data_IF_108951962272
#
_entry.id   IF_108951962272
#
_cell.length_a   1.000
_cell.length_b   1.000
_cell.length_c   1.000
_cell.angle_alpha   90.00
_cell.angle_beta   90.00
_cell.angle_gamma   90.00
#
_symmetry.space_group_name_H-M   'P 1'
#
loop_
_entity.id
_entity.type
_entity.pdbx_description
1 polymer ?
#
# COMPACT_ATOMS: atom_id res chain seq x y z
N UNK A 1 -49.61 79.04 17.03
CA UNK A 1 -50.87 79.16 16.90
C UNK A 1 -51.12 77.89 16.35
N UNK A 2 -52.16 76.69 16.76
CA UNK A 2 -52.72 75.53 15.87
C UNK A 2 -51.82 74.78 15.47
N UNK A 3 -51.97 73.60 16.81
CA UNK A 3 -52.67 72.16 16.25
C UNK A 3 -52.90 71.53 14.61
N UNK A 4 -52.14 70.51 13.99
CA UNK A 4 -53.34 69.87 13.92
C UNK A 4 -52.56 68.77 12.74
N UNK A 5 -52.37 67.25 13.01
CA UNK A 5 -53.14 65.73 12.76
C UNK A 5 -51.94 64.78 12.88
N UNK A 6 -52.50 63.70 13.65
CA UNK A 6 -52.21 62.44 13.76
C UNK A 6 -52.06 62.04 12.31
N UNK A 7 -50.46 61.26 12.47
CA UNK A 7 -50.91 59.67 11.60
C UNK A 7 -49.83 58.74 12.31
N UNK A 8 -50.04 57.78 13.43
CA UNK A 8 -49.19 56.80 13.74
C UNK A 8 -49.14 56.35 12.63
N UNK A 9 -47.74 55.39 12.67
CA UNK A 9 -47.25 54.24 11.67
C UNK A 9 -46.76 53.09 12.64
N UNK A 10 -47.63 52.68 13.26
CA UNK A 10 -47.20 51.72 13.65
C UNK A 10 -46.36 50.53 12.43
N UNK A 11 -45.59 50.74 12.08
CA UNK A 11 -44.44 49.61 11.73
C UNK A 11 -43.50 48.60 12.15
N UNK A 12 -44.54 47.63 12.16
CA UNK A 12 -44.47 45.93 12.74
C UNK A 12 -43.12 45.75 12.00
N UNK A 13 -41.68 45.63 13.19
CA UNK A 13 -40.53 45.87 13.10
C UNK A 13 -40.17 43.97 12.39
N UNK A 14 -40.70 43.83 11.31
CA UNK A 14 -40.55 42.28 10.92
C UNK A 14 -38.70 41.81 10.67
N UNK A 15 -37.82 41.46 11.91
CA UNK A 15 -36.66 41.42 12.05
C UNK A 15 -36.05 40.17 10.85
N UNK A 16 -35.72 40.49 9.64
CA UNK A 16 -35.34 39.77 9.12
C UNK A 16 -33.62 39.62 9.83
N UNK A 17 -33.47 38.00 10.41
CA UNK A 17 -32.40 37.71 10.94
C UNK A 17 -31.85 37.32 9.93
N UNK A 18 -30.66 37.89 9.23
CA UNK A 18 -30.18 37.34 7.67
C UNK A 18 -29.40 36.55 8.16
N UNK A 19 -29.46 35.21 8.47
CA UNK A 19 -28.39 34.36 8.14
C UNK A 19 -27.19 34.61 7.41
N UNK A 20 -25.93 35.37 8.04
CA UNK A 20 -24.94 35.58 7.41
C UNK A 20 -24.22 33.89 7.62
N UNK A 21 -24.50 33.22 6.19
CA UNK A 21 -23.29 32.07 6.15
C UNK A 21 -22.02 33.12 5.68
N UNK A 22 -21.50 33.23 6.59
CA UNK A 22 -20.08 32.88 6.61
C UNK A 22 -19.50 31.63 5.68
N UNK A 23 -19.58 32.47 4.39
CA UNK A 23 -18.68 31.69 3.07
C UNK A 23 -17.36 31.75 3.53
N UNK A 24 -16.27 31.61 4.56
CA UNK A 24 -14.93 32.05 5.09
C UNK A 24 -14.85 30.24 5.65
N UNK A 25 -14.04 29.77 4.46
CA UNK A 25 -13.11 28.01 4.99
C UNK A 25 -13.89 26.89 4.88
N UNK A 26 -14.74 27.11 2.88
CA UNK A 26 -14.57 26.26 1.94
C UNK A 26 -12.96 26.42 0.95
N UNK A 27 -12.14 26.00 1.47
CA UNK A 27 -10.87 26.33 1.30
C UNK A 27 -11.04 24.60 0.61
N UNK A 28 -11.39 24.67 -0.85
CA UNK A 28 -11.11 23.39 -1.82
C UNK A 28 -10.06 22.52 -1.07
N UNK A 29 -10.54 21.23 -0.30
CA UNK A 29 -9.79 20.15 -0.07
C UNK A 29 -9.38 19.27 -0.97
N UNK A 30 -9.12 19.96 -2.03
CA UNK A 30 -8.30 19.54 -3.05
C UNK A 30 -6.92 20.17 -2.90
N UNK A 31 -6.56 19.98 -1.42
CA UNK A 31 -5.01 19.22 -0.70
C UNK A 31 -4.48 18.70 -2.91
N UNK A 32 -3.17 19.21 -3.16
CA UNK A 32 -2.24 18.97 -4.57
C UNK A 32 -2.97 16.82 -4.04
N UNK A 33 -3.22 16.40 -5.11
CA UNK A 33 -3.95 14.84 -5.14
C UNK A 33 -3.03 13.99 -5.61
N UNK A 34 -1.44 14.34 -5.25
CA UNK A 34 -0.45 13.58 -5.50
C UNK A 34 -0.01 12.71 -4.06
N UNK A 35 -0.22 11.18 -4.75
CA UNK A 35 -0.10 10.01 -3.99
C UNK A 35 1.68 10.17 -3.39
N UNK A 36 2.16 9.72 -2.34
CA UNK A 36 3.88 9.87 -2.26
C UNK A 36 4.10 8.66 -2.62
N UNK A 37 5.39 8.30 -2.94
CA UNK A 37 5.82 6.96 -3.47
C UNK A 37 6.05 6.16 -2.64
N UNK A 38 5.82 6.35 -1.08
CA UNK A 38 5.55 5.38 -0.22
C UNK A 38 4.66 5.52 0.83
N UNK A 39 3.04 5.27 1.11
CA UNK A 39 2.26 5.60 1.66
C UNK A 39 1.59 3.98 2.51
N UNK A 40 0.53 4.36 3.20
CA UNK A 40 -0.34 3.10 4.04
C UNK A 40 -1.41 2.92 3.22
N UNK A 41 -2.14 1.57 2.72
CA UNK A 41 -2.63 1.50 2.26
C UNK A 41 -4.49 1.82 2.79
N UNK A 42 -5.06 2.16 2.00
CA UNK A 42 -6.64 2.88 2.47
C UNK A 42 -6.51 4.39 2.97
N UNK A 43 -5.01 4.84 2.90
CA UNK A 43 -5.19 6.57 3.40
C UNK A 43 -5.54 7.49 2.32
N UNK A 44 -5.46 6.93 0.72
CA UNK A 44 -5.40 7.95 -0.04
C UNK A 44 -7.51 7.97 -0.80
N UNK A 45 -7.52 8.78 -1.78
CA UNK A 45 -8.66 8.54 -2.57
C UNK A 45 -8.48 7.84 -3.37
N UNK A 46 -9.54 6.78 -3.38
CA UNK A 46 -9.62 5.63 -3.95
C UNK A 46 -9.65 5.42 -5.70
N UNK A 47 -9.92 7.05 -6.37
CA UNK A 47 -9.52 7.26 -7.70
C UNK A 47 -8.26 7.14 -8.15
N UNK A 48 -7.61 8.34 -7.02
CA UNK A 48 -6.00 8.74 -7.17
C UNK A 48 -5.46 7.44 -7.33
N UNK A 49 -5.53 6.23 -6.54
CA UNK A 49 -5.15 5.09 -6.69
C UNK A 49 -4.82 4.08 -7.29
N UNK A 50 -7.11 4.04 -7.78
CA UNK A 50 -6.82 3.22 -9.61
C UNK A 50 -6.44 3.70 -10.70
N UNK A 51 -6.11 5.16 -10.96
CA UNK A 51 -5.53 5.66 -12.08
C UNK A 51 -3.96 4.88 -11.89
N UNK A 52 -3.42 5.14 -10.47
CA UNK A 52 -1.88 4.71 -10.43
C UNK A 52 -1.89 2.91 -10.93
N UNK A 53 -3.13 2.25 -10.42
CA UNK A 53 -2.96 0.65 -10.82
C UNK A 53 -3.28 0.67 -12.21
N UNK A 54 -3.62 1.50 -12.77
CA UNK A 54 -3.33 1.63 -14.13
C UNK A 54 -2.61 1.28 -15.05
N UNK A 55 -1.95 2.05 -14.20
CA UNK A 55 -0.59 2.78 -14.79
C UNK A 55 0.65 1.51 -14.88
N UNK A 56 0.09 0.72 -14.04
CA UNK A 56 1.10 -0.55 -13.85
C UNK A 56 0.32 -2.19 -14.09
N UNK A 57 -0.47 -1.66 -14.68
CA UNK A 57 -1.30 -2.82 -14.86
C UNK A 57 -0.88 -4.25 -15.41
N UNK A 58 0.46 -4.69 -15.38
CA UNK A 58 1.29 -5.87 -16.14
C UNK A 58 1.76 -6.42 -14.76
N UNK A 59 1.13 -7.92 -14.18
CA UNK A 59 1.39 -8.20 -12.64
C UNK A 59 3.05 -8.64 -13.34
N UNK A 60 3.55 -8.85 -11.72
CA UNK A 60 4.88 -9.37 -12.03
C UNK A 60 5.39 -10.85 -12.45
N UNK A 61 4.37 -11.84 -12.39
CA UNK A 61 4.40 -12.74 -13.33
C UNK A 61 4.35 -13.00 -14.53
N UNK A 62 3.54 -11.65 -14.86
CA UNK A 62 3.71 -11.33 -16.95
C UNK A 62 5.05 -10.66 -17.13
N UNK A 63 5.97 -10.09 -15.86
CA UNK A 63 6.85 -9.40 -16.21
C UNK A 63 7.88 -10.73 -16.15
N UNK A 64 8.02 -11.83 -15.31
CA UNK A 64 8.63 -12.86 -15.64
C UNK A 64 8.33 -14.48 -16.51
N UNK A 65 7.45 -13.55 -17.50
CA UNK A 65 7.47 -14.68 -18.76
C UNK A 65 6.17 -15.09 -18.20
N UNK A 66 5.63 -15.65 -17.18
CA UNK A 66 4.48 -16.44 -17.03
C UNK A 66 4.92 -17.16 -16.48
N UNK A 67 5.96 -17.50 -15.54
CA UNK A 67 6.76 -18.36 -15.03
C UNK A 67 6.39 -17.98 -13.57
N UNK A 68 5.40 -18.77 -12.54
CA UNK A 68 4.99 -18.27 -11.37
C UNK A 68 6.14 -18.65 -10.17
N UNK A 69 7.10 -19.73 -10.66
CA UNK A 69 8.26 -20.46 -9.49
C UNK A 69 9.30 -18.99 -9.90
N UNK A 70 9.48 -18.30 -10.63
CA UNK A 70 10.44 -17.09 -11.67
C UNK A 70 9.86 -16.13 -10.45
N UNK A 71 8.29 -16.03 -10.85
CA UNK A 71 7.93 -14.52 -9.72
C UNK A 71 7.94 -15.05 -8.41
N UNK A 72 7.43 -16.22 -7.99
CA UNK A 72 8.01 -15.84 -6.41
C UNK A 72 9.29 -15.91 -6.10
N UNK A 73 10.23 -16.60 -6.47
CA UNK A 73 11.43 -16.29 -5.83
C UNK A 73 12.36 -14.96 -6.12
N UNK A 74 11.61 -13.89 -7.16
CA UNK A 74 12.12 -12.70 -7.21
C UNK A 74 11.91 -11.61 -6.55
N UNK A 75 10.20 -12.03 -5.87
CA UNK A 75 9.57 -11.56 -4.64
C UNK A 75 10.24 -12.18 -3.76
N UNK A 76 10.78 -13.39 -3.59
CA UNK A 76 11.25 -13.53 -2.33
C UNK A 76 12.68 -12.89 -1.59
N UNK A 77 13.06 -12.86 -2.93
CA UNK A 77 14.64 -12.24 -2.93
C UNK A 77 14.70 -10.69 -2.66
N UNK A 78 13.32 -10.42 -3.72
CA UNK A 78 13.46 -8.66 -3.24
C UNK A 78 13.03 -8.43 -1.33
N UNK A 79 12.40 -9.67 -0.80
CA UNK A 79 11.99 -9.36 0.87
C UNK A 79 13.17 -9.47 1.67
N UNK A 80 14.22 -10.47 0.89
CA UNK A 80 15.76 -10.77 1.27
C UNK A 80 16.47 -9.31 1.17
N UNK A 81 16.39 -8.66 0.05
CA UNK A 81 17.15 -7.57 0.18
C UNK A 81 16.28 -6.43 1.10
N UNK A 82 15.32 -6.39 1.46
CA UNK A 82 14.48 -5.78 2.74
C UNK A 82 15.34 -6.05 4.06
N UNK A 83 15.46 -7.23 3.95
CA UNK A 83 15.97 -7.22 4.99
C UNK A 83 17.03 -6.85 5.61
N UNK A 84 18.27 -6.91 4.30
CA UNK A 84 19.26 -6.99 4.54
C UNK A 84 19.27 -5.45 4.35
N UNK A 85 18.70 -4.55 4.41
CA UNK A 85 18.44 -3.08 4.17
C UNK A 85 18.05 -2.79 5.55
N UNK A 86 17.72 -3.41 6.36
CA UNK A 86 17.23 -3.26 7.95
C UNK A 86 18.21 -3.38 8.63
N UNK A 87 19.35 -4.62 7.97
CA UNK A 87 20.44 -4.84 8.99
C UNK A 87 21.27 -3.41 8.40
N UNK A 88 22.04 -2.58 7.58
CA UNK A 88 22.59 -1.99 7.16
C UNK A 88 21.61 -0.44 7.54
N UNK A 89 20.84 -0.53 8.04
CA UNK A 89 20.07 0.83 8.41
C UNK A 89 19.75 0.85 9.71
N UNK A 90 20.22 -0.18 10.65
CA UNK A 90 19.59 -0.58 11.82
C UNK A 90 18.60 -0.07 12.58
N UNK A 91 17.30 -1.09 11.37
CA UNK A 91 15.86 -0.68 11.35
C UNK A 91 15.41 -2.41 11.71
N UNK A 92 14.75 -2.71 12.92
CA UNK A 92 14.65 -3.73 12.92
C UNK A 92 13.02 -4.14 13.10
N UNK A 93 13.08 -4.90 11.99
CA UNK A 93 12.14 -5.45 11.12
C UNK A 93 11.29 -7.29 11.73
N UNK A 94 12.24 -7.34 12.25
CA UNK A 94 12.14 -9.07 13.23
C UNK A 94 10.24 -8.73 13.54
N UNK A 95 9.67 -10.04 13.16
CA UNK A 95 8.11 -9.93 13.50
C UNK A 95 7.21 -8.95 12.65
N UNK A 96 7.86 -8.23 11.77
CA UNK A 96 6.81 -7.65 11.30
C UNK A 96 6.17 -8.36 9.86
N UNK A 97 4.96 -7.99 10.02
CA UNK A 97 4.20 -8.54 8.52
C UNK A 97 3.36 -7.63 8.13
N UNK A 98 3.18 -7.55 7.06
CA UNK A 98 2.17 -6.60 5.73
C UNK A 98 1.90 -7.60 4.80
N UNK A 99 1.15 -6.63 4.43
CA UNK A 99 0.77 -6.51 2.86
C UNK A 99 1.63 -5.86 2.19
N UNK A 100 1.86 -5.97 0.94
CA UNK A 100 3.14 -5.44 0.26
C UNK A 100 2.63 -4.95 -0.89
N UNK A 101 2.40 -3.89 -1.17
CA UNK A 101 1.85 -3.82 -2.78
C UNK A 101 3.15 -3.08 -3.40
N UNK A 102 4.19 -3.27 -4.54
CA UNK A 102 4.94 -2.95 -5.02
C UNK A 102 4.99 -2.36 -6.30
N UNK A 103 5.18 -1.09 -7.01
CA UNK A 103 5.22 -1.14 -8.25
C UNK A 103 6.14 -0.61 -8.71
N UNK A 104 6.76 -1.32 -9.88
CA UNK A 104 7.63 -1.03 -10.69
C UNK A 104 8.09 -0.48 -11.85
N UNK A 105 8.48 0.68 -12.47
CA UNK A 105 8.88 1.11 -13.10
C UNK A 105 9.92 0.22 -14.28
N UNK A 106 9.36 0.38 -16.27
CA UNK A 106 10.15 -0.62 -16.48
C UNK A 106 11.93 -1.07 -16.54
N UNK A 107 12.53 -0.04 -15.86
CA UNK A 107 13.64 -0.79 -15.56
C UNK A 107 14.08 -0.86 -14.71
N UNK A 108 12.98 -2.27 -13.70
CA UNK A 108 13.17 -2.18 -13.06
C UNK A 108 13.25 -1.12 -10.99
N UNK A 109 13.62 0.34 -11.77
CA UNK A 109 13.51 1.02 -10.14
C UNK A 109 12.06 0.83 -9.59
N UNK A 110 11.81 0.71 -8.82
CA UNK A 110 10.83 1.40 -7.71
C UNK A 110 10.15 2.47 -7.79
N UNK A 111 8.90 2.31 -8.61
CA UNK A 111 8.56 4.30 -8.24
C UNK A 111 7.30 4.20 -7.22
N UNK A 112 6.45 3.26 -6.95
CA UNK A 112 5.53 3.01 -5.48
C UNK A 112 5.82 2.09 -4.76
N UNK A 113 5.62 2.18 -3.37
CA UNK A 113 5.35 1.06 -2.59
C UNK A 113 4.07 1.59 -1.83
N UNK A 114 3.28 0.04 -1.36
CA UNK A 114 2.58 0.75 -0.14
C UNK A 114 2.23 -0.77 0.64
N UNK A 115 1.91 -0.41 2.26
CA UNK A 115 2.09 -1.29 2.64
C UNK A 115 0.65 -1.11 3.96
N UNK A 116 0.07 -2.32 4.13
CA UNK A 116 -0.72 -2.05 5.79
C UNK A 116 0.30 -3.86 6.48
N UNK A 117 0.17 -2.73 8.00
CA UNK A 117 0.47 -3.90 9.18
C UNK A 117 -0.41 -4.91 9.17
N UNK A 118 -0.10 -6.14 9.37
CA UNK A 118 -1.36 -7.43 9.80
C UNK A 118 -1.47 -7.37 10.87
N UNK A 119 -2.60 -7.21 11.56
CA UNK A 119 -3.31 -7.41 12.97
C UNK A 119 -2.18 -8.02 14.17
N UNK A 120 -1.58 -9.04 13.52
CA UNK A 120 -0.75 -9.84 14.18
C UNK A 120 1.33 -9.88 13.78
N UNK A 121 1.06 -8.07 13.39
CA UNK A 121 2.77 -7.82 13.19
C UNK A 121 2.98 -7.16 14.04
N UNK A 122 4.34 -7.16 14.57
CA UNK A 122 5.21 -6.76 15.15
C UNK A 122 4.55 -4.87 15.16
N UNK A 123 4.53 -4.01 16.28
CA UNK A 123 3.93 -2.91 16.12
C UNK A 123 5.32 -1.83 15.70
N UNK A 124 5.15 -1.06 14.57
CA UNK A 124 5.83 -0.46 14.15
C UNK A 124 5.44 0.85 13.77
N UNK A 125 5.86 2.46 14.31
CA UNK A 125 5.10 3.57 13.98
C UNK A 125 5.09 3.57 12.10
N UNK A 126 3.96 3.38 11.49
CA UNK A 126 3.70 4.14 10.54
C UNK A 126 4.78 5.27 9.68
N UNK A 127 5.00 6.48 10.31
CA UNK A 127 5.86 6.92 9.51
C UNK A 127 7.45 6.34 9.53
N UNK A 128 7.79 5.81 10.75
CA UNK A 128 9.12 4.98 10.73
C UNK A 128 9.24 3.99 9.34
N UNK A 129 8.06 3.05 9.66
CA UNK A 129 8.14 2.14 8.35
C UNK A 129 8.16 2.73 6.97
N UNK A 130 7.01 3.88 6.70
CA UNK A 130 7.40 4.55 5.44
C UNK A 130 8.67 4.85 5.11
N UNK A 131 9.68 5.69 5.83
CA UNK A 131 10.87 6.50 5.94
C UNK A 131 11.51 4.83 5.67
N UNK A 132 11.76 3.98 6.11
CA UNK A 132 12.48 3.06 6.04
C UNK A 132 12.25 2.21 4.66
N UNK A 133 10.92 2.00 3.91
CA UNK A 133 10.61 1.32 3.13
C UNK A 133 10.81 2.25 1.68
N UNK A 134 10.69 3.63 1.82
CA UNK A 134 10.98 5.01 0.80
C UNK A 134 12.85 5.30 0.77
N UNK A 135 13.70 4.88 1.82
CA UNK A 135 14.50 4.67 1.95
C UNK A 135 15.30 3.27 0.39
N UNK A 136 15.08 2.34 1.17
CA UNK A 136 14.74 0.92 0.51
C UNK A 136 14.63 1.29 -1.37
N UNK A 137 13.65 1.72 -1.70
CA UNK A 137 13.03 2.32 -2.39
C UNK A 137 14.03 2.63 -3.37
N UNK A 138 15.13 3.78 -2.91
CA UNK A 138 15.91 4.31 -3.93
C UNK A 138 17.15 3.89 -3.95
N UNK A 139 17.21 2.88 -2.61
CA UNK A 139 18.72 1.99 -2.78
C UNK A 139 18.69 0.67 -3.26
N UNK A 140 17.09 0.28 -4.06
CA UNK A 140 17.32 -0.87 -4.66
C UNK A 140 16.77 -0.59 -5.92
N UNK A 141 17.39 -1.66 -6.89
CA UNK A 141 16.84 -1.57 -8.42
C UNK A 141 16.55 -3.21 -8.42
N UNK A 142 15.16 -3.57 -8.83
CA UNK A 142 14.67 -4.97 -9.05
C UNK A 142 15.11 -5.52 -10.16
N UNK A 143 15.83 -6.76 -10.59
CA UNK A 143 16.82 -7.23 -11.39
C UNK A 143 15.78 -7.38 -12.74
N UNK A 144 14.65 -7.39 -12.66
CA UNK A 144 13.37 -7.95 -13.71
C UNK A 144 13.49 -6.90 -14.31
N UNK A 145 13.76 -6.41 -15.44
CA UNK A 145 13.24 -5.48 -16.28
C UNK A 145 11.98 -5.72 -17.61
N UNK A 146 10.96 -4.94 -17.52
CA UNK A 146 9.75 -5.57 -18.53
C UNK A 146 9.33 -3.81 -19.52
N UNK A 147 8.80 -4.18 -20.80
CA UNK A 147 8.74 -3.10 -21.69
C UNK A 147 7.25 -2.30 -21.21
N UNK A 148 6.80 -2.90 -20.25
CA UNK A 148 5.81 -2.14 -19.25
C UNK A 148 5.90 -2.04 -17.70
N UNK A 149 5.32 -0.85 -17.69
CA UNK A 149 5.77 -0.65 -15.61
C UNK A 149 4.08 -1.92 -15.47
N UNK A 150 4.93 -2.62 -14.02
CA UNK A 150 4.09 -4.18 -13.79
C UNK A 150 4.21 -3.66 -12.08
N UNK A 151 3.54 -4.82 -11.47
CA UNK A 151 3.51 -4.35 -10.13
C UNK A 151 3.34 -5.55 -9.48
N UNK A 152 3.22 -6.02 -8.05
CA UNK A 152 2.72 -7.61 -7.48
C UNK A 152 2.00 -6.47 -6.06
N UNK A 153 0.89 -7.28 -5.73
CA UNK A 153 0.05 -7.41 -4.03
C UNK A 153 0.43 -8.70 -3.10
N UNK A 154 1.08 -8.86 -2.75
CA UNK A 154 1.62 -10.24 -2.03
C UNK A 154 2.04 -9.90 -0.39
N UNK A 155 2.21 -10.70 0.20
CA UNK A 155 2.57 -10.66 2.07
C UNK A 155 4.09 -10.57 1.81
N UNK A 156 4.55 -9.79 2.87
CA UNK A 156 5.35 -9.74 3.48
C UNK A 156 6.18 -9.96 5.00
N UNK A 157 6.95 -11.05 5.21
CA UNK A 157 6.86 -11.40 6.74
C UNK A 157 8.41 -11.44 6.75
N UNK A 158 8.71 -10.44 7.89
CA UNK A 158 10.19 -10.95 8.00
C UNK A 158 10.25 -11.48 9.73
N UNK A 159 11.14 -12.55 10.13
CA UNK A 159 12.49 -13.15 8.78
C UNK A 159 11.72 -14.02 7.50
N UNK A 160 12.20 -13.55 6.54
CA UNK A 160 11.58 -14.16 5.32
C UNK A 160 12.63 -15.94 5.44
N UNK A 161 11.25 -16.78 5.02
CA UNK A 161 11.90 -18.31 5.33
C UNK A 161 11.32 -18.21 3.53
N UNK A 162 12.61 -19.22 4.10
CA UNK A 162 12.70 -19.72 2.53
C UNK A 162 12.68 -21.37 2.39
N UNK A 163 11.44 -21.69 1.97
CA UNK A 163 11.55 -23.22 1.81
C UNK A 163 12.29 -23.80 1.07
N UNK A 164 12.98 -24.49 1.29
CA UNK A 164 13.59 -25.36 0.35
C UNK A 164 12.75 -25.98 -0.60
N UNK A 165 12.35 -26.08 -1.64
CA UNK A 165 11.79 -27.05 -2.74
C UNK A 165 12.21 -28.44 -2.26
N UNK A 166 10.71 -28.67 -1.78
CA UNK A 166 10.86 -30.23 -1.34
C UNK A 166 11.49 -30.88 -3.02
N UNK A 167 12.88 -31.70 -2.19
CA UNK A 167 13.38 -32.26 -3.05
C UNK A 167 13.03 -33.42 -2.63
N UNK A 168 12.40 -34.51 -3.14
CA UNK A 168 12.10 -35.85 -3.65
C UNK A 168 10.26 -35.92 -3.84
N UNK A 169 9.64 -35.54 -4.72
CA UNK A 169 8.33 -36.00 -5.67
C UNK A 169 8.92 -37.49 -6.32
N UNK A 170 9.30 -38.75 -5.59
CA UNK A 170 9.83 -39.83 -6.32
C UNK A 170 8.31 -40.40 -6.96
N UNK A 171 8.83 -40.61 -8.44
CA UNK A 171 7.29 -40.73 -9.52
C UNK A 171 7.09 -42.01 -9.33
N UNK A 172 7.74 -42.69 -8.70
CA UNK A 172 7.44 -44.07 -8.23
C UNK A 172 6.58 -44.65 -7.40
N UNK A 173 5.78 -43.97 -6.89
CA UNK A 173 4.45 -44.17 -5.38
C UNK A 173 4.28 -45.31 -5.49
N UNK A 174 4.62 -46.40 -5.62
CA UNK A 174 3.35 -47.63 -5.65
C UNK A 174 3.60 -47.68 -3.61
N UNK A 175 2.21 -47.66 -3.72
CA UNK A 175 1.51 -47.96 -1.95
C UNK A 175 1.85 -49.11 -2.04
N UNK A 176 3.07 -49.22 -1.20
CA UNK A 176 2.97 -50.74 -0.31
C UNK A 176 2.12 -50.68 1.14
N UNK A 177 0.88 -50.85 1.18
CA UNK A 177 0.00 -51.22 2.21
C UNK A 177 0.42 -52.49 3.02
N UNK A 178 0.18 -52.90 4.02
CA UNK A 178 0.01 -53.93 5.42
C UNK A 178 1.24 -54.77 4.85
N UNK A 179 1.65 -55.35 6.44
CA UNK A 179 0.94 -56.55 7.17
C UNK A 179 1.92 -56.50 8.55
N UNK A 180 0.43 -56.46 9.79
CA UNK A 180 0.63 -56.81 11.04
C UNK A 180 1.30 -58.71 10.77
N UNK A 181 2.04 -58.86 12.24
CA UNK A 181 2.53 -59.93 13.05
C UNK A 181 3.59 -60.25 13.06
N UNK A 182 3.81 -59.62 14.64
CA UNK A 182 3.89 -60.59 15.73
C UNK A 182 4.81 -62.31 15.84
N UNK A 183 5.78 -62.27 16.80
CA UNK A 183 6.38 -63.31 17.10
C UNK A 183 5.97 -64.80 16.95
#
# INVERSE_FOLDING_TARGET
MNISKRNIFFTLGLSFFTLQLNASNVRSMFADSTIPNVFVLGQYDGLVFESMKQDYDAALVTACKNDVETAYYCWIHMLKHIETHAVKSNFDINGVKMWLYVFWEKDGSIGYMSYFLKPNSKNVKADEMTNFLNDFRKNYTFPVKFDRKFSNYSTANFPVMIEKPVQNANPNGGSATTNTGKN
#
